data_IF_303464932254
#
_entry.id   IF_303464932254
#
_cell.length_a   1.000
_cell.length_b   1.000
_cell.length_c   1.000
_cell.angle_alpha   90.00
_cell.angle_beta   90.00
_cell.angle_gamma   90.00
#
_symmetry.space_group_name_H-M   'P 1'
#
loop_
_entity.id
_entity.type
_entity.pdbx_description
1 polymer ?
#
# COMPACT_ATOMS: atom_id res chain seq x y z
N UNK A 1 1.34 -6.98 16.10
CA UNK A 1 2.28 -8.18 15.38
C UNK A 1 1.14 -7.69 13.87
N UNK A 2 1.87 -7.15 12.77
CA UNK A 2 1.30 -6.82 11.67
C UNK A 2 0.77 -8.41 10.88
N UNK A 3 -0.47 -8.47 10.51
CA UNK A 3 -0.85 -9.67 9.74
C UNK A 3 0.14 -10.03 8.22
N UNK A 4 0.89 -11.16 8.33
CA UNK A 4 1.38 -11.56 7.50
C UNK A 4 1.25 -11.29 5.96
N UNK A 5 -0.05 -11.13 5.89
CA UNK A 5 -0.78 -11.35 4.07
C UNK A 5 -0.63 -9.46 4.05
N UNK A 6 -0.73 -8.50 4.51
CA UNK A 6 -0.63 -7.26 4.96
C UNK A 6 0.79 -7.03 3.97
N UNK A 7 1.74 -7.34 4.87
CA UNK A 7 2.88 -7.08 4.62
C UNK A 7 3.58 -8.05 3.08
N UNK A 8 2.91 -8.97 2.72
CA UNK A 8 3.66 -9.32 1.85
C UNK A 8 2.67 -8.65 0.45
N UNK A 9 0.97 -8.20 0.70
CA UNK A 9 0.40 -7.50 -0.38
C UNK A 9 1.56 -5.99 -0.42
N UNK A 10 1.95 -5.58 0.64
CA UNK A 10 2.82 -4.13 0.43
C UNK A 10 3.56 -4.71 -0.68
N UNK A 11 4.36 -5.85 0.11
CA UNK A 11 5.73 -5.99 -0.92
C UNK A 11 4.95 -6.46 -2.38
N UNK A 12 4.76 -7.12 -2.60
CA UNK A 12 3.82 -7.51 -4.21
C UNK A 12 3.99 -5.99 -4.89
N UNK A 13 2.91 -5.33 -4.12
CA UNK A 13 2.25 -3.60 -5.19
C UNK A 13 3.44 -2.97 -5.17
N UNK A 14 4.63 -2.75 -4.17
CA UNK A 14 5.89 -2.23 -4.33
C UNK A 14 6.34 -3.30 -5.22
N UNK A 15 6.36 -4.26 -5.03
CA UNK A 15 7.50 -4.75 -6.73
C UNK A 15 7.27 -4.96 -7.71
N UNK A 16 5.60 -5.00 -8.07
CA UNK A 16 4.93 -5.25 -9.00
C UNK A 16 4.28 -3.92 -9.92
N UNK A 17 3.59 -3.19 -9.29
CA UNK A 17 2.92 -1.58 -9.30
C UNK A 17 3.70 -0.55 -9.54
N UNK A 18 4.96 -0.66 -9.25
CA UNK A 18 5.94 0.25 -8.98
C UNK A 18 6.06 0.58 -10.64
N UNK A 19 6.22 2.32 -10.94
CA UNK A 19 6.08 2.40 -11.94
C UNK A 19 4.83 2.11 -12.97
N UNK A 20 3.76 1.53 -12.43
CA UNK A 20 2.56 1.55 -13.13
C UNK A 20 1.25 2.45 -12.31
N UNK A 21 1.42 2.18 -11.06
CA UNK A 21 0.91 3.06 -9.90
C UNK A 21 1.26 4.46 -9.28
N UNK A 22 0.52 5.64 -8.55
CA UNK A 22 1.04 6.44 -7.99
C UNK A 22 1.04 5.95 -6.71
N UNK A 23 2.12 6.05 -6.03
CA UNK A 23 2.46 6.11 -4.86
C UNK A 23 1.07 6.35 -3.47
N UNK A 24 0.93 7.26 -3.93
CA UNK A 24 -0.73 7.38 -3.34
C UNK A 24 -1.77 6.61 -3.25
N UNK A 25 -1.87 6.02 -4.91
CA UNK A 25 -2.81 5.10 -5.32
C UNK A 25 -2.29 3.68 -3.90
N UNK A 26 -1.20 3.25 -4.03
CA UNK A 26 -0.28 2.12 -3.23
C UNK A 26 -1.06 2.46 -1.85
N UNK A 27 -0.21 3.64 -1.41
CA UNK A 27 -0.45 3.38 0.31
C UNK A 27 -2.13 3.98 0.56
N UNK A 28 -2.89 4.23 -0.06
CA UNK A 28 -4.59 4.31 0.04
C UNK A 28 -5.12 2.93 0.40
N UNK A 29 -4.34 2.30 -0.56
CA UNK A 29 -4.89 0.80 -0.64
C UNK A 29 -4.54 -0.04 0.36
N UNK A 30 -2.88 -0.04 0.56
CA UNK A 30 -2.56 -0.89 1.84
C UNK A 30 -3.32 -0.83 3.08
N UNK A 31 -3.11 1.12 3.25
CA UNK A 31 -3.89 1.89 4.28
C UNK A 31 -5.46 1.40 4.78
N UNK A 32 -6.28 0.89 3.68
CA UNK A 32 -7.57 0.58 3.60
C UNK A 32 -8.03 -0.60 4.22
N UNK A 33 -7.14 -1.65 3.49
CA UNK A 33 -6.55 -3.35 3.81
C UNK A 33 -6.37 -3.00 5.40
N UNK A 34 -5.61 -2.37 6.14
CA UNK A 34 -5.66 -2.31 7.68
C UNK A 34 -6.89 -1.88 8.24
N UNK A 35 -8.23 -1.49 8.18
CA UNK A 35 -9.15 -1.01 8.18
C UNK A 35 -9.86 -1.95 7.85
N UNK A 36 -10.59 -2.25 6.74
CA UNK A 36 -11.25 -3.46 6.12
C UNK A 36 -11.47 -4.79 6.58
N UNK A 37 -9.96 -5.02 6.31
CA UNK A 37 -9.45 -6.64 6.09
C UNK A 37 -10.04 -7.66 5.28
N UNK A 38 -10.53 -6.58 3.98
CA UNK A 38 -10.69 -7.21 2.51
C UNK A 38 -9.27 -7.58 1.69
N UNK A 39 -8.89 -8.26 2.26
CA UNK A 39 -7.35 -8.06 1.13
C UNK A 39 -7.63 -8.66 -0.05
N UNK A 40 -8.68 -9.17 -0.18
CA UNK A 40 -9.07 -9.72 -2.27
C UNK A 40 -9.72 -8.71 -2.78
N UNK A 41 -10.84 -7.69 -2.43
CA UNK A 41 -11.08 -6.47 -2.87
C UNK A 41 -9.55 -5.72 -3.32
N UNK A 42 -8.53 -5.40 -2.20
CA UNK A 42 -7.54 -4.75 -2.06
C UNK A 42 -6.83 -5.09 -3.67
N UNK A 43 -6.69 -6.07 -3.41
CA UNK A 43 -5.85 -7.16 -4.35
C UNK A 43 -6.41 -7.11 -6.02
N UNK A 44 -7.59 -7.28 -5.78
CA UNK A 44 -8.42 -6.82 -6.98
C UNK A 44 -8.53 -5.69 -7.31
N UNK A 45 -8.49 -4.78 -6.84
CA UNK A 45 -8.17 -3.07 -7.37
C UNK A 45 -7.24 -3.40 -8.07
N UNK A 46 -5.69 -3.34 -7.16
CA UNK A 46 -4.83 -3.08 -7.81
C UNK A 46 -4.41 -3.97 -9.07
N UNK A 47 -5.02 -4.76 -9.07
CA UNK A 47 -4.51 -5.74 -10.25
C UNK A 47 -5.43 -4.85 -11.65
N UNK A 48 -6.81 -4.27 -11.43
CA UNK A 48 -7.37 -3.44 -12.22
C UNK A 48 -6.51 -2.18 -12.86
N UNK A 49 -6.21 -1.70 -11.46
CA UNK A 49 -5.48 -0.41 -11.74
C UNK A 49 -3.82 -0.87 -12.73
N UNK A 50 -3.06 -1.82 -12.52
CA UNK A 50 -2.07 -1.81 -12.93
C UNK A 50 -2.61 -2.70 -14.44
N UNK A 51 -3.75 -3.22 -14.88
CA UNK A 51 -4.54 -3.68 -16.11
C UNK A 51 -4.41 -2.44 -17.12
N UNK A 52 -5.22 -1.59 -16.18
CA UNK A 52 -5.42 0.01 -17.21
C UNK A 52 -4.67 0.55 -17.61
N UNK A 53 -3.18 0.76 -16.68
CA UNK A 53 -2.35 1.23 -16.50
C UNK A 53 -1.21 1.00 -17.83
N UNK A 54 -1.05 -0.21 -17.74
CA UNK A 54 -0.67 -1.30 -18.97
C UNK A 54 -1.53 -1.05 -19.82
N UNK A 55 -2.80 -1.04 -20.57
CA UNK A 55 -3.24 -1.12 -21.47
C UNK A 55 -3.39 0.65 -22.30
N UNK A 56 -3.53 1.56 -20.90
CA UNK A 56 -3.28 3.03 -21.35
C UNK A 56 -2.05 3.07 -22.15
N UNK A 57 -1.05 2.81 -21.59
CA UNK A 57 0.58 2.65 -22.08
C UNK A 57 0.79 2.07 -23.34
N UNK A 58 -0.06 1.01 -23.40
CA UNK A 58 0.43 0.32 -24.88
C UNK A 58 -0.44 1.55 -26.17
N UNK A 59 -1.83 1.71 -25.51
CA UNK A 59 -2.69 2.72 -26.58
C UNK A 59 -1.40 3.59 -26.80
N UNK A 60 -0.96 3.77 -25.93
CA UNK A 60 -0.10 5.68 -26.17
C UNK A 60 1.31 5.12 -26.47
N UNK A 61 1.97 3.99 -27.11
CA UNK A 61 3.17 3.56 -27.48
C UNK A 61 4.23 4.06 -26.46
N UNK A 62 3.97 4.05 -25.14
CA UNK A 62 5.33 4.76 -24.01
C UNK A 62 5.74 3.45 -22.94
N UNK A 63 6.48 3.43 -22.94
CA UNK A 63 7.10 2.30 -21.89
C UNK A 63 6.43 2.62 -20.25
N UNK A 64 6.90 1.78 -19.30
CA UNK A 64 6.55 1.78 -18.19
C UNK A 64 7.71 2.98 -17.41
N UNK A 65 7.55 4.30 -16.52
CA UNK A 65 8.99 4.70 -16.18
C UNK A 65 9.84 2.69 -15.44
N UNK A 66 11.15 2.87 -15.23
CA UNK A 66 12.18 2.07 -14.42
C UNK A 66 12.10 2.70 -13.29
N UNK A 67 11.30 2.13 -12.33
CA UNK A 67 11.29 2.01 -10.82
C UNK A 67 12.98 1.42 -10.19
N UNK A 68 14.13 1.90 -9.47
CA UNK A 68 14.84 1.72 -9.15
C UNK A 68 14.62 0.31 -8.00
N UNK A 69 15.26 -0.47 -7.43
CA UNK A 69 14.22 -1.85 -6.96
C UNK A 69 14.38 -0.78 -5.36
N UNK A 70 15.27 -0.47 -5.06
CA UNK A 70 15.55 0.02 -3.79
C UNK A 70 14.78 1.00 -3.33
N UNK A 71 14.33 1.89 -4.30
CA UNK A 71 12.71 2.76 -4.42
C UNK A 71 11.65 2.03 -3.89
N UNK A 72 11.80 0.49 -4.55
CA UNK A 72 10.47 -0.48 -4.36
C UNK A 72 10.44 -0.81 -2.67
N UNK A 73 11.83 -1.30 -2.42
CA UNK A 73 12.00 -1.39 -1.23
C UNK A 73 11.53 -0.66 -0.22
N UNK A 74 11.65 0.82 -0.30
CA UNK A 74 11.34 2.10 0.44
C UNK A 74 9.65 2.03 0.34
N UNK A 75 8.76 2.23 -0.96
CA UNK A 75 7.72 1.60 -1.06
C UNK A 75 7.16 0.70 -0.17
N UNK A 76 7.75 -0.22 -0.59
CA UNK A 76 7.59 -1.91 0.38
C UNK A 76 7.14 -1.23 1.73
N UNK A 77 8.10 -0.87 2.65
CA UNK A 77 8.31 -0.54 3.99
C UNK A 77 7.46 0.52 4.51
N UNK A 78 7.13 1.92 3.26
CA UNK A 78 6.60 2.56 3.87
C UNK A 78 4.83 2.29 3.77
N UNK A 79 4.32 1.04 3.15
CA UNK A 79 2.86 0.55 2.74
C UNK A 79 2.68 -0.26 4.61
N UNK A 80 3.88 -1.00 4.38
CA UNK A 80 3.75 -2.20 5.54
C UNK A 80 3.82 -0.65 7.12
N UNK A 81 4.78 0.20 7.06
CA UNK A 81 4.53 0.88 8.45
C UNK A 81 3.12 1.79 8.43
N UNK A 82 2.58 1.47 7.17
CA UNK A 82 1.02 2.70 7.35
C UNK A 82 0.19 2.02 7.69
N UNK A 83 0.02 0.27 7.05
CA UNK A 83 -1.25 -0.72 7.40
C UNK A 83 -0.32 -1.63 8.62
N UNK A 84 0.41 -1.67 9.31
CA UNK A 84 1.19 -2.76 10.62
C UNK A 84 1.51 -2.10 11.58
N UNK A 85 1.59 -0.99 11.56
CA UNK A 85 2.59 -0.33 12.72
C UNK A 85 1.75 1.06 13.32
N UNK A 86 0.49 0.94 12.62
CA UNK A 86 -0.59 2.01 13.14
C UNK A 86 -0.05 3.35 13.89
N UNK A 87 0.76 4.07 13.66
CA UNK A 87 2.01 5.32 13.87
C UNK A 87 2.88 4.96 15.67
N UNK A 88 3.25 3.05 15.55
CA UNK A 88 3.82 3.29 16.86
C UNK A 88 5.39 3.03 15.93
N UNK A 89 6.42 2.87 17.27
CA UNK A 89 7.61 3.08 16.70
C UNK A 89 7.52 1.39 16.17
N UNK A 90 9.15 1.14 15.15
CA UNK A 90 9.99 0.17 14.67
C UNK A 90 10.82 -0.55 15.60
N UNK A 91 10.28 -1.53 16.68
CA UNK A 91 11.60 -1.76 17.53
C UNK A 91 12.34 -2.90 17.03
N UNK A 92 13.39 -3.10 17.29
CA UNK A 92 14.60 -3.88 17.04
C UNK A 92 14.48 -5.22 16.16
N UNK A 93 12.97 -6.17 16.99
CA UNK A 93 12.31 -7.25 16.36
C UNK A 93 11.89 -6.74 15.36
N UNK A 94 11.01 -6.05 15.23
CA UNK A 94 10.73 -5.89 13.55
C UNK A 94 11.25 -5.66 12.96
N UNK A 95 12.67 -4.31 13.00
CA UNK A 95 13.45 -4.63 11.92
C UNK A 95 14.28 -5.67 11.31
N UNK A 96 14.49 -6.39 12.46
CA UNK A 96 15.22 -8.13 11.93
C UNK A 96 14.16 -8.89 11.08
N UNK A 97 12.69 -8.82 11.16
CA UNK A 97 11.84 -9.71 10.48
C UNK A 97 11.61 -8.88 8.75
N UNK A 98 11.55 -7.27 9.12
CA UNK A 98 11.71 -6.62 7.88
C UNK A 98 12.30 -7.28 7.45
N UNK A 99 14.23 -6.97 7.61
CA UNK A 99 15.44 -7.32 6.86
C UNK A 99 15.06 -8.49 6.12
N UNK A 100 14.28 -9.64 6.83
CA UNK A 100 14.27 -11.07 6.70
C UNK A 100 13.24 -11.00 5.53
N UNK A 101 11.95 -10.31 5.18
CA UNK A 101 11.13 -10.35 4.42
C UNK A 101 11.48 -9.65 3.41
N UNK A 102 12.29 -8.60 3.69
CA UNK A 102 12.20 -7.38 2.28
C UNK A 102 13.09 -8.21 1.82
N UNK A 103 14.60 -8.77 2.28
CA UNK A 103 15.70 -9.61 1.38
C UNK A 103 14.95 -10.74 0.46
N UNK A 104 14.01 -10.94 1.13
CA UNK A 104 13.25 -12.26 0.36
C UNK A 104 12.50 -11.97 -1.03
N UNK A 105 12.04 -10.85 -0.75
CA UNK A 105 11.01 -10.49 -1.29
C UNK A 105 11.83 -9.48 -2.76
N UNK A 106 12.84 -8.67 -2.37
CA UNK A 106 13.80 -7.85 -3.29
C UNK A 106 15.46 -8.68 -3.38
N UNK A 107 15.47 -10.04 -4.32
CA UNK A 107 16.61 -10.50 -4.05
C UNK A 107 17.64 -9.88 -4.70
N UNK A 108 17.51 -8.60 -5.66
CA UNK A 108 18.40 -7.93 -6.20
C UNK A 108 19.18 -6.48 -5.80
N UNK A 109 18.42 -6.50 -4.52
CA UNK A 109 19.06 -5.39 -3.41
C UNK A 109 19.88 -6.03 -2.63
N UNK A 110 20.91 -4.88 -1.98
CA UNK A 110 21.84 -5.87 -1.74
C UNK A 110 21.24 -6.03 0.19
N UNK A 111 21.42 -6.69 1.02
CA UNK A 111 21.05 -6.96 2.06
C UNK A 111 21.60 -5.86 3.36
N UNK A 112 22.71 -5.28 2.99
CA UNK A 112 22.92 -3.70 3.47
C UNK A 112 22.33 -2.40 3.15
N UNK A 113 22.22 -2.61 2.07
CA UNK A 113 20.70 -1.38 1.23
C UNK A 113 19.55 -1.82 2.08
N UNK A 114 18.99 -2.79 2.55
CA UNK A 114 17.57 -3.25 2.85
C UNK A 114 17.53 -2.40 4.41
N UNK A 115 18.97 -3.40 5.14
CA UNK A 115 19.07 -2.73 6.47
C UNK A 115 19.73 -1.12 6.57
N UNK A 116 20.09 -0.41 5.65
CA UNK A 116 20.01 1.17 5.76
C UNK A 116 18.75 1.65 5.28
N UNK A 117 17.88 0.85 4.60
CA UNK A 117 16.52 1.92 4.63
C UNK A 117 15.57 1.58 5.76
N UNK A 118 15.97 0.50 6.04
CA UNK A 118 14.78 -0.17 7.48
C UNK A 118 15.40 0.99 8.91
N UNK A 119 16.53 1.14 9.22
CA UNK A 119 16.96 1.76 10.38
C UNK A 119 16.71 3.40 9.91
N UNK A 120 17.20 3.95 8.96
CA UNK A 120 16.54 5.14 8.37
C UNK A 120 14.66 5.67 8.33
N UNK A 121 14.32 4.74 8.07
CA UNK A 121 12.98 4.31 8.66
C UNK A 121 12.27 4.48 10.00
N UNK A 122 13.80 3.41 10.70
CA UNK A 122 12.93 3.37 11.96
C UNK A 122 13.34 4.86 12.94
N UNK A 123 14.72 5.43 12.76
CA UNK A 123 15.05 6.80 13.17
C UNK A 123 14.11 7.82 12.68
N UNK A 124 13.68 7.65 11.57
CA UNK A 124 12.74 9.18 11.00
C UNK A 124 11.21 8.90 11.80
N UNK A 125 10.93 8.09 11.86
CA UNK A 125 9.31 7.04 12.54
C UNK A 125 9.65 7.79 14.27
N UNK A 126 11.05 7.31 15.16
CA UNK A 126 11.22 7.36 16.50
C UNK A 126 11.25 9.44 16.26
N UNK A 127 11.94 9.73 15.42
CA UNK A 127 12.10 11.30 15.90
C UNK A 127 10.45 12.22 15.37
N UNK A 128 9.64 11.48 15.10
CA UNK A 128 7.91 12.08 14.57
C UNK A 128 8.01 12.62 13.47
N UNK A 129 8.99 12.59 12.35
CA UNK A 129 8.91 12.96 11.28
C UNK A 129 8.33 12.21 10.03
N UNK A 130 7.13 11.13 10.31
CA UNK A 130 6.35 10.92 9.68
C UNK A 130 5.27 10.47 9.52
N UNK A 131 4.26 11.50 10.80
CA UNK A 131 2.68 12.35 11.12
C UNK A 131 2.44 12.72 9.57
N UNK A 132 3.39 14.17 9.36
CA UNK A 132 2.72 14.60 8.39
C UNK A 132 2.32 14.15 6.75
N UNK A 133 3.11 13.23 6.55
CA UNK A 133 2.76 12.41 4.87
C UNK A 133 2.03 11.54 4.68
N UNK A 134 2.04 10.85 5.43
CA UNK A 134 1.00 8.95 5.75
C UNK A 134 -0.56 9.75 5.64
N UNK A 135 -1.09 11.03 6.10
CA UNK A 135 -2.37 11.05 6.39
C UNK A 135 -2.11 12.56 5.79
N UNK A 136 -2.39 12.72 4.17
CA UNK A 136 -3.13 13.47 3.64
C UNK A 136 -4.54 12.92 3.84
N UNK A 137 -5.70 13.20 4.65
CA UNK A 137 -7.24 12.57 4.73
C UNK A 137 -7.58 12.02 3.48
N UNK A 138 -7.85 11.02 3.64
CA UNK A 138 -8.31 10.31 2.37
C UNK A 138 -9.74 11.35 2.06
N UNK A 139 -9.26 11.66 0.73
CA UNK A 139 -9.82 12.60 -0.34
C UNK A 139 -11.50 12.60 0.14
N UNK A 140 -12.41 13.24 0.84
CA UNK A 140 -13.88 13.29 1.02
C UNK A 140 -14.34 12.68 -0.20
N UNK A 141 -15.16 11.42 -0.52
CA UNK A 141 -15.68 11.45 -1.75
C UNK A 141 -16.38 12.76 -1.93
N UNK A 142 -16.63 13.13 -3.19
CA UNK A 142 -17.47 14.10 -3.92
C UNK A 142 -18.99 13.28 -3.69
N UNK A 143 -19.40 14.60 -3.10
CA UNK A 143 -21.25 14.68 -2.80
C UNK A 143 -22.02 13.52 -3.66
N UNK A 144 -21.86 13.41 -4.75
CA UNK A 144 -22.09 12.56 -6.03
C UNK A 144 -22.25 11.24 -5.51
N UNK A 145 -20.63 10.84 -5.48
CA UNK A 145 -20.41 9.70 -4.54
C UNK A 145 -20.63 8.62 -3.54
N UNK A 146 -21.12 10.18 -2.81
CA UNK A 146 -21.69 9.56 -1.31
C UNK A 146 -23.18 9.26 -1.36
N UNK A 147 -23.71 10.35 -2.21
CA UNK A 147 -25.15 10.00 -2.77
C UNK A 147 -25.79 9.16 -3.05
N UNK A 148 -24.44 8.50 -4.34
CA UNK A 148 -24.93 7.08 -4.65
C UNK A 148 -24.94 5.96 -3.86
N UNK A 149 -23.77 6.02 -3.27
CA UNK A 149 -23.34 4.91 -2.12
C UNK A 149 -24.39 4.59 -0.64
N UNK A 150 -25.10 5.77 -0.60
CA UNK A 150 -26.04 6.16 0.49
C UNK A 150 -27.61 5.55 -0.10
N UNK A 151 -27.84 5.69 -1.55
CA UNK A 151 -29.13 5.36 -2.07
C UNK A 151 -29.15 3.20 -2.72
N UNK A 152 -27.28 3.18 -2.47
CA UNK A 152 -27.17 2.06 -2.97
C UNK A 152 -27.22 0.72 -1.07
N UNK A 153 -26.66 1.38 -0.51
CA UNK A 153 -27.68 0.93 1.18
C UNK A 153 -28.70 1.06 1.78
N UNK A 154 -29.69 1.76 0.93
CA UNK A 154 -30.89 2.38 1.33
C UNK A 154 -31.26 0.26 0.38
N UNK A 155 -31.32 0.51 -0.70
CA UNK A 155 -31.58 -0.94 -2.00
C UNK A 155 -30.84 -2.02 -1.31
N UNK A 156 -30.26 -2.22 -0.55
CA UNK A 156 -29.74 -3.21 -0.15
C UNK A 156 -30.29 -3.56 1.29
N UNK A 157 -30.10 -2.76 2.07
CA UNK A 157 -31.53 -2.47 3.20
C UNK A 157 -33.26 -3.00 3.06
N UNK A 158 -33.47 -2.47 2.08
CA UNK A 158 -34.94 -2.73 1.52
C UNK A 158 -34.69 -4.37 0.82
N UNK A 159 -33.99 -4.93 0.23
CA UNK A 159 -33.76 -6.36 -0.14
C UNK A 159 -33.70 -6.98 1.08
N UNK A 160 -32.75 -6.62 2.05
CA UNK A 160 -33.09 -7.54 3.38
C UNK A 160 -34.02 -7.56 4.22
N UNK A 161 -35.07 -6.42 4.20
CA UNK A 161 -36.04 -6.52 4.87
C UNK A 161 -37.42 -6.90 4.28
N UNK A 162 -37.36 -7.52 2.76
CA UNK A 162 -38.39 -8.12 2.10
C UNK A 162 -37.89 -9.28 1.76
N UNK A 163 -37.32 -9.93 2.38
CA UNK A 163 -36.63 -11.47 2.23
C UNK A 163 -36.78 -12.39 3.77
#
# INVERSE_FOLDING_TARGET
AGEPLYVLLCCWVAAVGAGLLKSEEILEGVTRVSISNDLEFEEQNFIALMTEARQRRAKLNVAAPTIPMELRVEKALEGIYACCFRRGVIEEEDEQLLLVMLTAVFPSVEKSEIERIIKEKAMRVAEGGEEENLMAEPKRLPKEAIQMQMKDLEFLQQQNIES
#
